data_IF_309053791371
#
_entry.id   IF_309053791371
#
_cell.length_a   1.000
_cell.length_b   1.000
_cell.length_c   1.000
_cell.angle_alpha   90.00
_cell.angle_beta   90.00
_cell.angle_gamma   90.00
#
_symmetry.space_group_name_H-M   'P 1'
#
loop_
_entity.id
_entity.type
_entity.pdbx_description
1 polymer ?
#
# COMPACT_ATOMS: atom_id res chain seq x y z
N UNK A 1 -18.13 64.79 16.34
CA UNK A 1 -18.66 63.11 15.64
C UNK A 1 -17.79 62.68 15.70
N UNK A 2 -17.09 61.92 16.05
CA UNK A 2 -16.09 60.94 15.77
C UNK A 2 -16.98 59.53 15.13
N UNK A 3 -17.31 59.48 13.73
CA UNK A 3 -17.33 57.89 13.24
C UNK A 3 -16.45 56.76 13.26
N UNK A 4 -16.08 56.18 14.23
CA UNK A 4 -14.90 54.35 14.29
C UNK A 4 -15.68 53.88 13.09
N UNK A 5 -15.00 53.17 12.12
CA UNK A 5 -15.60 52.41 11.51
C UNK A 5 -14.35 50.97 11.59
N UNK A 6 -15.70 50.14 12.59
CA UNK A 6 -14.78 48.84 12.90
C UNK A 6 -14.79 48.53 11.42
N UNK A 7 -13.11 47.99 10.85
CA UNK A 7 -13.30 47.20 9.84
C UNK A 7 -13.08 45.21 10.70
N UNK A 8 -14.31 45.10 9.90
CA UNK A 8 -14.28 43.34 10.33
C UNK A 8 -13.68 42.58 9.70
N UNK A 9 -12.16 42.49 9.93
CA UNK A 9 -11.55 41.25 9.09
C UNK A 9 -12.04 40.10 8.62
N UNK A 10 -13.24 39.65 8.25
CA UNK A 10 -13.35 38.56 8.06
C UNK A 10 -12.29 37.06 7.56
N UNK A 11 -11.43 36.92 8.13
CA UNK A 11 -10.63 35.66 7.97
C UNK A 11 -11.24 34.46 7.00
N UNK A 12 -12.06 34.51 6.42
CA UNK A 12 -12.06 33.29 5.40
C UNK A 12 -10.98 32.50 6.01
N UNK A 13 -10.68 31.84 6.58
CA UNK A 13 -9.60 30.41 6.18
C UNK A 13 -10.44 29.50 5.25
N UNK A 14 -10.23 29.56 4.36
CA UNK A 14 -10.73 28.25 3.01
C UNK A 14 -9.53 27.07 3.87
N UNK A 15 -10.56 26.49 4.34
CA UNK A 15 -10.38 25.06 4.95
C UNK A 15 -10.46 24.05 3.70
N UNK A 16 -9.63 23.91 3.21
CA UNK A 16 -9.10 23.18 1.47
C UNK A 16 -9.27 22.00 2.12
N UNK A 17 -10.68 21.51 2.27
CA UNK A 17 -11.23 19.92 2.10
C UNK A 17 -10.31 18.77 1.72
N UNK A 18 -9.27 18.79 2.50
CA UNK A 18 -8.59 17.37 1.30
C UNK A 18 -9.36 16.31 1.44
N UNK A 19 -9.93 15.83 0.09
CA UNK A 19 -10.55 14.52 0.28
C UNK A 19 -9.57 13.63 -0.77
N UNK A 20 -10.06 12.43 -0.12
CA UNK A 20 -8.91 11.39 -0.24
C UNK A 20 -9.93 10.40 -1.42
N UNK A 21 -8.77 10.35 -2.61
CA UNK A 21 -9.52 9.16 -4.35
C UNK A 21 -9.50 7.90 -3.66
N UNK A 22 -11.03 7.85 -4.11
CA UNK A 22 -11.24 6.13 -3.44
C UNK A 22 -10.07 5.25 -4.52
N UNK A 23 -10.08 5.55 -5.93
CA UNK A 23 -9.43 4.92 -6.59
C UNK A 23 -7.88 5.95 -7.35
N UNK A 24 -7.06 5.76 -6.84
CA UNK A 24 -5.08 6.25 -7.42
C UNK A 24 -4.55 5.46 -7.76
N UNK A 25 -3.58 6.03 -8.90
CA UNK A 25 -2.11 5.22 -8.81
C UNK A 25 -1.39 6.05 -9.30
N UNK A 26 -0.06 5.62 -9.14
CA UNK A 26 1.45 6.09 -9.77
C UNK A 26 2.27 4.99 -9.97
N UNK A 27 2.74 4.89 -11.39
CA UNK A 27 3.53 4.10 -11.77
C UNK A 27 4.75 4.16 -11.89
N UNK A 28 5.47 3.59 -11.83
CA UNK A 28 7.34 4.00 -11.61
C UNK A 28 8.27 3.05 -12.33
N UNK A 29 9.01 2.97 -13.21
CA UNK A 29 10.07 2.35 -13.76
C UNK A 29 11.34 2.24 -13.30
N UNK A 30 11.97 1.09 -13.14
CA UNK A 30 12.99 0.54 -12.20
C UNK A 30 13.88 -0.80 -12.15
N UNK A 31 14.88 -1.26 -12.43
CA UNK A 31 15.70 -2.23 -12.46
C UNK A 31 15.62 -2.97 -11.09
N UNK A 32 15.98 -4.13 -10.80
CA UNK A 32 16.53 -4.82 -9.77
C UNK A 32 18.05 -6.22 -10.26
N UNK A 33 18.71 -6.24 -9.50
CA UNK A 33 19.72 -7.58 -9.87
C UNK A 33 19.59 -8.75 -9.04
N UNK A 34 18.76 -9.84 -9.42
CA UNK A 34 18.17 -11.13 -8.87
C UNK A 34 19.05 -12.23 -9.26
N UNK A 35 20.04 -12.89 -8.63
CA UNK A 35 20.85 -14.01 -9.34
C UNK A 35 21.59 -13.47 -10.34
N UNK A 36 22.19 -12.78 -10.17
CA UNK A 36 23.28 -12.00 -11.61
C UNK A 36 22.43 -11.43 -12.48
N UNK A 37 21.27 -11.82 -12.62
CA UNK A 37 20.12 -11.19 -13.59
C UNK A 37 19.68 -9.80 -13.32
N UNK A 38 19.58 -9.05 -14.64
CA UNK A 38 19.09 -7.62 -14.14
C UNK A 38 17.71 -7.51 -14.83
N UNK A 39 16.89 -7.70 -14.18
CA UNK A 39 15.37 -7.92 -14.44
C UNK A 39 14.63 -6.21 -14.37
N UNK A 40 14.24 -5.52 -15.42
CA UNK A 40 13.30 -4.56 -15.60
C UNK A 40 12.38 -5.04 -14.72
N UNK A 41 11.50 -3.86 -14.22
CA UNK A 41 9.99 -4.12 -13.40
C UNK A 41 9.30 -2.78 -13.10
N UNK A 42 8.07 -2.70 -13.58
CA UNK A 42 7.09 -1.62 -12.83
C UNK A 42 6.65 -1.69 -11.38
N UNK A 43 6.46 -0.63 -10.80
CA UNK A 43 6.30 -0.73 -9.43
C UNK A 43 5.10 0.34 -9.95
N UNK A 44 4.18 -0.08 -9.12
CA UNK A 44 2.54 0.62 -8.98
C UNK A 44 2.29 0.79 -7.26
N UNK A 45 1.98 1.60 -7.25
CA UNK A 45 1.58 2.27 -5.90
C UNK A 45 0.36 2.88 -6.16
N UNK A 46 -1.10 2.35 -5.17
CA UNK A 46 -2.25 2.73 -5.22
C UNK A 46 -3.48 2.19 -4.62
N UNK A 47 -4.70 2.95 -4.60
CA UNK A 47 -5.99 2.75 -4.46
C UNK A 47 -6.73 1.54 -4.71
N UNK A 48 -7.58 0.90 -3.93
CA UNK A 48 -8.59 0.04 -4.44
C UNK A 48 -9.92 1.02 -3.51
N UNK A 49 -10.88 1.07 -4.66
CA UNK A 49 -12.05 1.70 -3.02
C UNK A 49 -12.64 0.34 -2.95
N UNK A 50 -13.05 0.26 -1.66
CA UNK A 50 -13.96 -0.66 -0.49
C UNK A 50 -15.59 -0.50 -1.15
N UNK A 51 -16.68 -1.40 -1.47
CA UNK A 51 -17.85 -0.52 -1.48
C UNK A 51 -18.65 -1.35 -0.65
N UNK A 52 -19.92 -0.67 -0.47
CA UNK A 52 -21.06 -0.82 0.80
C UNK A 52 -21.79 -1.42 -0.31
N UNK A 53 -22.91 -2.06 0.57
CA UNK A 53 -23.64 -2.55 -0.68
C UNK A 53 -24.65 -1.65 -1.42
N UNK A 54 -24.46 -0.60 -0.77
CA UNK A 54 -25.26 0.33 -1.64
C UNK A 54 -24.61 1.19 -2.88
N UNK A 55 -23.75 0.33 -3.24
CA UNK A 55 -22.57 0.73 -3.87
C UNK A 55 -21.62 2.25 -3.60
N UNK A 56 -21.42 2.45 -2.39
CA UNK A 56 -20.76 3.84 -1.92
C UNK A 56 -19.13 3.27 -1.85
N UNK A 57 -18.20 4.56 -1.86
CA UNK A 57 -16.85 3.88 -1.46
C UNK A 57 -17.12 4.31 0.20
N UNK A 58 -16.48 3.19 0.96
CA UNK A 58 -16.95 3.38 2.39
C UNK A 58 -15.27 3.40 2.33
N UNK A 59 -13.81 2.60 1.86
CA UNK A 59 -12.77 2.66 2.09
C UNK A 59 -11.74 2.65 1.11
N UNK A 60 -10.73 2.64 1.05
CA UNK A 60 -9.61 2.25 0.08
C UNK A 60 -8.77 1.24 0.86
N UNK A 61 -8.28 0.78 -0.06
CA UNK A 61 -7.44 -0.56 0.43
C UNK A 61 -6.14 0.28 -0.57
N UNK A 62 -4.44 0.66 0.10
CA UNK A 62 -3.59 0.59 -0.61
C UNK A 62 -2.90 -0.35 -0.71
N UNK A 63 -2.54 -0.13 -1.83
CA UNK A 63 -1.60 -1.56 -2.45
C UNK A 63 -0.67 -1.20 -3.53
N UNK A 64 0.95 -2.41 -3.30
CA UNK A 64 2.13 -1.65 -4.03
C UNK A 64 1.88 -3.02 -4.78
N UNK A 65 1.83 -2.95 -6.36
CA UNK A 65 2.01 -3.88 -7.19
C UNK A 65 3.76 -3.58 -7.87
N UNK A 66 4.18 -4.15 -8.03
CA UNK A 66 5.18 -5.42 -8.65
C UNK A 66 5.41 -6.22 -9.68
N UNK A 67 5.61 -5.66 -11.04
CA UNK A 67 5.13 -6.34 -12.41
C UNK A 67 6.60 -6.46 -13.45
N UNK A 68 6.69 -7.62 -13.61
CA UNK A 68 8.15 -7.71 -14.41
C UNK A 68 7.87 -6.98 -15.74
N UNK A 69 8.89 -6.46 -16.59
CA UNK A 69 8.26 -5.69 -17.93
C UNK A 69 8.96 -6.40 -19.06
N UNK A 70 9.38 -7.50 -18.83
CA UNK A 70 10.16 -8.14 -19.99
C UNK A 70 9.84 -9.38 -20.21
N UNK A 71 8.95 -10.17 -19.54
CA UNK A 71 7.81 -10.96 -19.79
C UNK A 71 6.82 -10.81 -20.96
N UNK A 72 7.17 -12.39 -21.93
CA UNK A 72 6.06 -12.13 -23.10
C UNK A 72 4.92 -12.62 -22.70
N UNK A 73 4.86 -13.41 -22.16
CA UNK A 73 3.71 -14.37 -21.63
C UNK A 73 3.34 -14.44 -20.36
N UNK A 74 2.31 -12.96 -20.61
CA UNK A 74 2.09 -12.46 -18.50
C UNK A 74 1.25 -13.43 -18.45
N UNK A 75 0.26 -14.49 -19.20
CA UNK A 75 -0.83 -15.09 -18.54
C UNK A 75 -0.58 -15.83 -18.20
N UNK A 76 0.48 -16.68 -18.08
CA UNK A 76 0.99 -17.56 -17.29
C UNK A 76 1.63 -17.72 -16.34
N UNK A 77 2.46 -16.08 -16.09
CA UNK A 77 3.17 -15.29 -14.97
C UNK A 77 2.40 -15.98 -13.53
N UNK A 78 2.74 -16.04 -12.62
CA UNK A 78 2.34 -16.29 -11.61
C UNK A 78 2.30 -14.78 -10.67
N UNK A 79 1.14 -14.37 -10.01
CA UNK A 79 0.80 -13.40 -8.67
C UNK A 79 1.18 -13.90 -7.34
N UNK A 80 1.98 -13.37 -6.87
CA UNK A 80 1.77 -13.40 -5.58
C UNK A 80 1.63 -12.40 -4.25
N UNK A 81 0.54 -12.74 -4.05
CA UNK A 81 -0.36 -11.49 -3.23
C UNK A 81 0.35 -11.95 -1.51
N UNK A 82 0.75 -10.62 -1.05
CA UNK A 82 1.53 -10.99 0.21
C UNK A 82 0.53 -9.66 1.33
N UNK A 83 0.77 -10.72 2.04
CA UNK A 83 0.11 -9.42 3.47
C UNK A 83 0.36 -9.60 4.76
N UNK A 84 0.40 -8.82 5.62
CA UNK A 84 1.14 -9.06 7.01
C UNK A 84 0.43 -9.48 7.94
N UNK A 85 0.88 -11.10 8.56
CA UNK A 85 -0.05 -11.46 9.62
C UNK A 85 -0.28 -10.34 11.23
N UNK A 86 -0.93 -10.39 11.88
CA UNK A 86 -1.32 -9.89 13.25
C UNK A 86 -2.49 -9.15 13.06
N UNK A 87 -4.08 -8.60 13.47
CA UNK A 87 -4.66 -7.89 13.26
C UNK A 87 -4.10 -6.50 13.23
N UNK A 88 -4.47 -5.35 12.24
CA UNK A 88 -3.83 -4.15 12.33
C UNK A 88 -2.24 -4.03 11.29
N UNK A 89 -1.37 -4.93 11.27
CA UNK A 89 -0.32 -4.90 11.11
C UNK A 89 -0.14 -4.41 9.50
N UNK A 90 0.43 -3.06 8.95
CA UNK A 90 1.05 -2.74 7.59
C UNK A 90 1.71 -4.52 6.92
N UNK A 91 1.50 -4.29 5.47
CA UNK A 91 2.89 -5.56 4.33
C UNK A 91 3.84 -4.94 4.90
N UNK A 92 4.56 -4.08 5.48
CA UNK A 92 5.49 -3.37 5.47
C UNK A 92 7.03 -4.46 5.56
N UNK A 93 6.67 -5.11 6.86
CA UNK A 93 8.06 -6.43 6.54
C UNK A 93 7.65 -7.55 5.35
N UNK A 94 6.93 -8.30 5.35
CA UNK A 94 6.78 -8.90 3.84
C UNK A 94 7.27 -8.17 2.73
N UNK A 95 6.75 -6.73 2.58
CA UNK A 95 7.13 -6.00 1.27
C UNK A 95 8.73 -5.47 1.53
N UNK A 96 9.35 -4.86 2.53
CA UNK A 96 10.29 -4.21 2.73
C UNK A 96 11.72 -5.39 3.22
N UNK A 97 11.45 -6.21 4.20
CA UNK A 97 11.92 -6.81 4.86
C UNK A 97 11.79 -8.26 3.80
N UNK A 98 11.30 -8.58 2.94
CA UNK A 98 11.39 -10.55 2.46
C UNK A 98 11.69 -10.65 0.81
N UNK A 99 10.49 -10.18 -0.07
CA UNK A 99 9.97 -10.59 -1.00
C UNK A 99 10.65 -9.49 -2.69
N UNK A 100 9.79 -8.28 -1.27
CA UNK A 100 10.24 -7.27 -2.89
C UNK A 100 11.53 -6.47 -3.85
N UNK A 101 11.57 -6.40 -4.62
CA UNK A 101 12.96 -5.93 -5.64
C UNK A 101 13.71 -5.37 -4.57
N UNK A 102 13.05 -4.26 -3.56
CA UNK A 102 14.26 -3.39 -3.14
C UNK A 102 13.82 -3.82 -1.29
N UNK A 103 14.78 -3.81 -0.45
CA UNK A 103 14.80 -3.86 0.92
C UNK A 103 15.24 -3.05 1.51
N UNK A 104 15.10 -3.20 2.99
CA UNK A 104 15.93 -2.62 4.05
C UNK A 104 17.64 -2.37 3.91
N UNK A 105 18.01 -1.40 3.81
CA UNK A 105 19.52 -1.71 4.46
C UNK A 105 19.92 -1.64 5.92
N UNK A 106 19.64 -3.43 6.54
CA UNK A 106 19.59 -3.26 7.76
C UNK A 106 20.50 -4.20 7.78
N UNK A 107 21.43 -5.06 9.20
CA UNK A 107 22.43 -5.67 9.33
C UNK A 107 21.62 -7.21 9.39
N UNK A 108 22.38 -8.37 9.36
CA UNK A 108 21.70 -9.54 10.41
C UNK A 108 20.58 -9.72 11.87
N UNK A 109 20.66 -8.48 12.39
CA UNK A 109 20.13 -8.44 14.03
C UNK A 109 19.23 -7.36 13.50
N UNK A 110 18.75 -6.46 12.64
CA UNK A 110 18.18 -5.48 12.35
C UNK A 110 17.94 -4.22 12.43
N UNK A 111 19.44 -3.83 12.65
CA UNK A 111 19.49 -2.46 13.01
C UNK A 111 20.60 -2.37 11.06
N UNK A 112 19.98 -0.54 11.54
CA UNK A 112 20.36 -0.01 10.13
C UNK A 112 21.65 -0.10 9.75
N UNK A 113 22.24 0.11 8.63
CA UNK A 113 23.68 0.23 8.30
C UNK A 113 23.28 1.41 7.31
N UNK A 114 24.61 1.82 7.61
CA UNK A 114 24.69 3.24 5.98
C UNK A 114 25.65 2.44 4.92
N UNK A 115 24.87 3.11 3.80
CA UNK A 115 24.33 4.24 3.71
C UNK A 115 22.56 3.98 4.32
N UNK A 116 21.95 4.76 5.44
CA UNK A 116 20.74 4.66 5.53
C UNK A 116 19.74 4.51 4.47
N UNK A 117 18.64 3.57 4.52
CA UNK A 117 17.69 3.60 3.05
C UNK A 117 16.89 2.38 2.57
N UNK A 118 17.14 2.14 1.60
CA UNK A 118 16.32 0.71 0.68
C UNK A 118 17.76 0.30 -0.29
N UNK A 119 18.03 -1.05 -0.58
CA UNK A 119 18.84 -1.24 -1.19
C UNK A 119 18.14 -2.61 -2.56
N UNK A 120 19.19 -2.53 -3.26
CA UNK A 120 18.46 -4.31 -4.21
C UNK A 120 18.17 -5.33 -3.48
N UNK A 121 17.39 -5.75 -3.85
CA UNK A 121 17.52 -7.31 -3.00
C UNK A 121 17.78 -8.35 -4.03
N UNK A 122 18.40 -9.25 -3.73
CA UNK A 122 18.82 -10.25 -4.81
C UNK A 122 18.56 -11.70 -4.10
N UNK A 123 16.88 -11.58 -3.20
CA UNK A 123 16.37 -13.16 -2.92
C UNK A 123 15.14 -12.42 -3.66
N UNK A 124 14.55 -11.36 -3.95
CA UNK A 124 13.51 -11.17 -4.25
C UNK A 124 12.80 -11.78 -5.07
N UNK A 125 11.84 -12.35 -5.31
CA UNK A 125 10.84 -13.44 -6.29
C UNK A 125 10.37 -12.83 -7.07
N UNK A 126 10.63 -11.40 -7.84
CA UNK A 126 9.91 -10.84 -9.21
C UNK A 126 10.50 -11.69 -10.19
N UNK A 127 12.02 -12.34 -10.22
CA UNK A 127 12.37 -13.51 -11.23
C UNK A 127 11.49 -14.28 -11.52
N UNK A 128 10.03 -14.60 -11.03
CA UNK A 128 9.41 -15.91 -10.74
C UNK A 128 7.96 -15.19 -11.10
N UNK A 129 7.46 -14.23 -10.36
CA UNK A 129 5.96 -14.17 -9.98
C UNK A 129 6.09 -12.73 -10.28
N UNK A 130 4.83 -11.72 -10.16
CA UNK A 130 4.71 -10.45 -9.91
C UNK A 130 4.51 -10.95 -8.33
N UNK A 131 4.28 -9.41 -7.49
CA UNK A 131 4.22 -9.15 -6.37
C UNK A 131 3.23 -8.11 -5.92
N UNK A 132 2.14 -8.64 -5.21
CA UNK A 132 1.35 -7.52 -4.66
C UNK A 132 1.31 -7.56 -3.09
N UNK A 133 1.36 -5.92 -2.93
CA UNK A 133 1.58 -6.09 -1.00
C UNK A 133 0.24 -5.50 -0.74
N UNK A 134 -1.06 -5.79 0.15
CA UNK A 134 -2.08 -5.15 0.42
C UNK A 134 -2.07 -4.55 1.76
N UNK A 135 -2.45 -3.25 2.16
CA UNK A 135 -2.64 -3.31 3.54
C UNK A 135 -3.73 -3.21 3.88
N UNK A 136 -4.03 -3.69 4.67
CA UNK A 136 -5.84 -3.66 5.20
C UNK A 136 -6.00 -2.64 5.73
N UNK A 137 -7.80 -2.51 5.41
CA UNK A 137 -8.53 -1.34 5.83
C UNK A 137 -8.25 -0.40 6.96
N UNK A 138 -7.98 0.64 6.88
CA UNK A 138 -7.05 1.74 7.88
C UNK A 138 -5.98 1.47 8.63
N UNK A 139 -5.37 0.56 7.99
CA UNK A 139 -3.69 -0.12 8.26
C UNK A 139 -3.01 0.86 7.39
N UNK A 140 -1.40 0.96 7.64
CA UNK A 140 -0.88 1.47 6.73
C UNK A 140 -1.26 2.71 6.43
N UNK A 141 -1.12 2.65 4.75
CA UNK A 141 -1.49 4.12 4.08
C UNK A 141 -3.44 3.61 3.16
N UNK A 142 -4.04 2.23 3.81
CA UNK A 142 -5.70 2.50 3.85
C UNK A 142 -6.06 3.22 4.28
N UNK A 143 -7.69 3.39 4.53
CA UNK A 143 -8.02 4.41 4.88
C UNK A 143 -10.06 4.28 4.87
N UNK A 144 -10.35 4.64 5.99
CA UNK A 144 -11.56 4.56 6.15
C UNK A 144 -12.37 5.64 5.16
N UNK A 145 -13.31 5.97 4.70
CA UNK A 145 -13.36 6.92 3.66
C UNK A 145 -14.98 7.61 4.33
N UNK A 146 -15.98 6.67 5.05
CA UNK A 146 -16.87 7.16 5.50
C UNK A 146 -16.99 6.77 6.65
N UNK A 147 -17.20 7.83 7.93
CA UNK A 147 -16.74 7.44 9.56
C UNK A 147 -17.98 7.01 10.23
N UNK A 148 -19.16 7.38 9.43
CA UNK A 148 -20.33 6.73 9.83
C UNK A 148 -20.63 5.06 9.60
N UNK A 149 -19.64 4.56 8.99
CA UNK A 149 -19.58 3.28 8.17
C UNK A 149 -19.32 2.12 9.73
N UNK A 150 -20.05 1.20 9.64
CA UNK A 150 -19.48 0.06 10.87
C UNK A 150 -18.20 -0.40 10.85
N UNK A 151 -17.31 -0.02 11.11
CA UNK A 151 -15.91 -0.34 11.40
C UNK A 151 -15.51 -2.26 11.34
N UNK A 152 -16.80 -2.94 12.05
CA UNK A 152 -16.83 -4.26 12.53
C UNK A 152 -17.27 -4.95 11.23
N UNK A 153 -18.01 -4.51 10.20
CA UNK A 153 -17.64 -5.27 8.74
C UNK A 153 -16.53 -5.04 7.58
N UNK A 154 -15.29 -4.44 8.26
CA UNK A 154 -14.14 -4.19 7.78
C UNK A 154 -13.43 -5.31 8.24
N UNK A 155 -13.74 -6.38 9.21
CA UNK A 155 -13.17 -7.33 10.37
C UNK A 155 -13.69 -8.57 10.23
N UNK A 156 -13.79 -8.84 8.76
CA UNK A 156 -14.84 -9.89 8.91
C UNK A 156 -13.58 -10.87 7.83
N UNK A 157 -13.66 -12.32 7.96
CA UNK A 157 -13.50 -13.44 7.58
C UNK A 157 -12.18 -13.48 6.50
N UNK A 158 -13.09 -12.81 5.51
CA UNK A 158 -12.71 -12.40 3.85
C UNK A 158 -11.15 -11.29 4.40
N UNK A 159 -11.40 -10.73 5.24
CA UNK A 159 -10.18 -9.51 5.25
C UNK A 159 -8.91 -10.41 6.20
N UNK A 160 -8.96 -11.17 6.98
CA UNK A 160 -8.26 -11.37 7.82
C UNK A 160 -7.93 -13.12 7.61
N UNK A 161 -8.69 -13.79 6.90
CA UNK A 161 -8.36 -15.10 6.47
C UNK A 161 -6.67 -15.40 5.63
N UNK A 162 -5.98 -14.12 5.66
CA UNK A 162 -4.32 -14.10 4.51
C UNK A 162 -4.02 -14.33 5.79
N UNK A 163 -4.16 -14.60 7.11
CA UNK A 163 -3.63 -15.24 8.53
C UNK A 163 -4.06 -16.59 8.48
N UNK A 164 -4.82 -17.31 8.03
CA UNK A 164 -5.45 -18.52 8.32
C UNK A 164 -5.39 -19.85 6.69
N UNK A 165 -3.67 -20.11 7.34
CA UNK A 165 -3.45 -21.58 7.06
C UNK A 165 -4.97 -22.36 7.93
N UNK A 166 -5.49 -21.75 9.05
CA UNK A 166 -5.50 -22.69 10.03
C UNK A 166 -7.01 -22.21 10.61
N UNK A 167 -7.55 -21.46 10.01
CA UNK A 167 -9.01 -20.85 10.60
C UNK A 167 -10.20 -21.22 9.67
N UNK A 168 -11.01 -22.13 9.77
CA UNK A 168 -12.29 -22.42 8.79
C UNK A 168 -13.25 -21.43 9.49
N UNK A 169 -13.49 -20.59 8.52
CA UNK A 169 -14.51 -19.79 8.91
C UNK A 169 -16.30 -20.78 9.16
#
# INVERSE_FOLDING_TARGET
LLILIFFVSNNILSQVSRSIEAESSVVTNHFVTVNGTRIPYSATAGTLPVWSEDDNAVATLFYTYYKRSDVKDIKNRPIFFSFNGGPGAASIWMHMGYTSPRTLNIDDEGYPVQPYGIKDNPHSIIDVADIVYVNPVNVGLSRILDKDYDRSKFFGCLLYTSDAADDVC
#
